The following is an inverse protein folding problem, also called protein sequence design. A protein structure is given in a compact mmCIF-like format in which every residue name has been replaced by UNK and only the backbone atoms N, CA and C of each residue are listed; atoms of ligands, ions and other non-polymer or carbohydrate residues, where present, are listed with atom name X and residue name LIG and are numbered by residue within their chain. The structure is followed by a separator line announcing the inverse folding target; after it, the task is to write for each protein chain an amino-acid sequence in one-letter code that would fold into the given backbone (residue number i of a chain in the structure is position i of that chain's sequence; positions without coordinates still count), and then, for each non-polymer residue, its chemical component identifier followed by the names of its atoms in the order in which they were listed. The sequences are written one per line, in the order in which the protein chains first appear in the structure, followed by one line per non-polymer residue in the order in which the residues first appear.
data_IF_275527919916
#
_entry.id   IF_275527919916
#
_cell.length_a   1.000
_cell.length_b   1.000
_cell.length_c   1.000
_cell.angle_alpha   90.00
_cell.angle_beta   90.00
_cell.angle_gamma   90.00
#
_symmetry.space_group_name_H-M   'P 1'
#
loop_
_entity.id
_entity.type
_entity.pdbx_description
1 polymer ?
#
# COMPACT_ATOMS: atom_id res chain seq x y z
N UNK A 1 8.04 -11.02 -6.25
CA UNK A 1 8.61 -9.68 -6.75
C UNK A 1 9.53 -8.99 -6.68
N UNK A 2 9.75 -8.33 -7.18
CA UNK A 2 11.23 -7.59 -7.78
C UNK A 2 11.04 -6.69 -6.92
N UNK A 3 12.39 -5.95 -6.93
CA UNK A 3 12.82 -4.58 -6.31
C UNK A 3 11.71 -3.58 -6.85
N UNK A 4 11.12 -1.94 -6.22
CA UNK A 4 10.65 -1.21 -6.45
C UNK A 4 11.62 0.15 -6.61
N UNK A 5 11.36 0.36 -7.92
CA UNK A 5 12.20 1.94 -8.43
C UNK A 5 11.41 2.70 -8.12
N UNK A 6 11.95 3.89 -8.21
CA UNK A 6 11.40 5.02 -8.32
C UNK A 6 11.07 5.70 -9.80
N UNK A 7 9.75 5.82 -9.89
CA UNK A 7 9.46 6.56 -11.13
C UNK A 7 9.78 7.94 -11.50
N UNK A 8 10.18 8.08 -12.71
CA UNK A 8 10.27 9.23 -12.77
C UNK A 8 9.13 9.83 -13.89
N UNK A 9 8.78 11.20 -13.75
CA UNK A 9 7.70 11.38 -14.65
C UNK A 9 7.95 12.25 -15.37
N UNK A 10 7.75 12.04 -17.17
CA UNK A 10 8.11 12.99 -17.49
C UNK A 10 7.89 14.43 -17.62
N UNK A 11 8.28 15.83 -18.16
CA UNK A 11 8.04 16.85 -17.90
C UNK A 11 7.04 17.33 -17.97
N UNK A 12 5.88 16.99 -18.88
CA UNK A 12 4.84 16.94 -19.79
C UNK A 12 3.40 16.20 -18.72
N UNK A 13 4.45 15.38 -17.95
CA UNK A 13 3.06 14.57 -17.65
C UNK A 13 2.12 15.14 -16.26
N UNK A 14 2.67 16.60 -15.81
CA UNK A 14 1.26 17.43 -15.13
C UNK A 14 0.86 18.27 -15.72
N UNK A 15 1.19 18.76 -17.07
CA UNK A 15 0.76 19.50 -17.76
C UNK A 15 -0.95 19.84 -17.53
N UNK A 16 -1.31 21.23 -17.03
CA UNK A 16 -2.78 20.94 -16.98
C UNK A 16 -3.99 20.64 -18.30
N UNK A 17 -3.28 21.07 -19.26
CA UNK A 17 -3.97 20.95 -20.79
C UNK A 17 -3.72 19.70 -21.55
N UNK A 18 -2.52 18.81 -21.07
CA UNK A 18 -2.12 17.08 -21.63
C UNK A 18 -3.66 16.33 -20.15
N UNK A 19 -3.35 16.84 -18.80
CA UNK A 19 -4.46 16.28 -18.18
C UNK A 19 -5.83 16.31 -18.43
N UNK A 20 -6.21 17.32 -18.58
CA UNK A 20 -7.68 18.43 -19.00
C UNK A 20 -8.22 17.25 -20.47
N UNK A 21 -7.40 17.07 -21.51
CA UNK A 21 -8.09 16.31 -22.17
C UNK A 21 -7.59 14.58 -22.00
N UNK A 22 -6.58 14.31 -21.35
CA UNK A 22 -7.09 12.69 -20.46
C UNK A 22 -8.17 12.65 -19.82
N UNK A 23 -8.45 13.04 -19.04
CA UNK A 23 -8.71 12.77 -17.73
C UNK A 23 -10.44 13.73 -17.96
N UNK A 24 -11.00 14.46 -19.16
CA UNK A 24 -12.22 14.79 -19.64
C UNK A 24 -12.67 15.96 -18.73
N UNK A 25 -11.77 16.94 -17.88
CA UNK A 25 -11.87 17.34 -17.15
C UNK A 25 -11.31 18.90 -17.49
N UNK A 26 -12.11 20.23 -16.87
CA UNK A 26 -11.73 21.40 -17.78
C UNK A 26 -10.33 21.71 -16.81
N UNK A 27 -9.65 22.93 -17.65
CA UNK A 27 -8.36 23.35 -17.24
C UNK A 27 -7.78 23.53 -15.74
N UNK A 28 -8.82 24.21 -14.51
CA UNK A 28 -9.33 24.31 -13.47
C UNK A 28 -9.36 23.37 -12.57
N UNK A 29 -9.88 22.12 -12.76
CA UNK A 29 -9.70 20.74 -12.36
C UNK A 29 -8.99 20.18 -12.54
N UNK A 30 -7.80 19.60 -13.97
CA UNK A 30 -7.30 19.85 -14.19
C UNK A 30 -5.30 20.48 -13.71
N UNK A 31 -5.71 21.45 -12.62
CA UNK A 31 -4.66 22.26 -12.58
C UNK A 31 -4.73 21.69 -10.82
N UNK A 32 -6.06 21.53 -10.23
CA UNK A 32 -6.25 20.77 -9.08
C UNK A 32 -5.44 19.37 -9.04
N UNK A 33 -5.33 18.73 -10.45
CA UNK A 33 -5.08 17.40 -10.56
C UNK A 33 -4.00 17.27 -10.70
N UNK A 34 -3.26 18.22 -11.14
CA UNK A 34 -1.49 18.34 -11.23
C UNK A 34 -1.35 18.50 -10.14
N UNK A 35 -1.59 19.50 -9.57
CA UNK A 35 -1.08 19.80 -7.88
C UNK A 35 -0.77 18.45 -6.83
N UNK A 36 -2.60 18.06 -7.23
CA UNK A 36 -2.30 16.63 -6.59
C UNK A 36 -1.18 15.79 -6.89
N UNK A 37 -1.00 15.40 -8.36
CA UNK A 37 -0.06 14.06 -8.75
C UNK A 37 1.41 14.79 -8.13
N UNK A 38 1.79 15.88 -8.31
CA UNK A 38 3.05 16.43 -7.89
C UNK A 38 3.46 16.31 -6.48
N UNK A 39 2.03 16.04 -5.50
CA UNK A 39 2.54 15.25 -4.02
C UNK A 39 2.67 14.03 -4.04
N UNK A 40 2.68 13.86 -4.81
CA UNK A 40 3.16 11.89 -5.00
C UNK A 40 4.57 11.46 -5.35
N UNK A 41 5.24 10.73 -4.93
CA UNK A 41 6.18 9.73 -5.39
C UNK A 41 5.29 8.10 -6.15
N UNK A 42 5.79 8.16 -6.91
CA UNK A 42 5.16 6.87 -7.82
C UNK A 42 6.55 6.01 -7.82
N UNK A 43 6.12 4.63 -7.29
CA UNK A 43 7.31 3.67 -7.11
C UNK A 43 6.49 2.67 -8.00
N UNK A 44 7.21 1.94 -8.86
CA UNK A 44 6.92 0.75 -10.30
C UNK A 44 8.21 -0.64 -9.60
N UNK A 45 7.62 -1.77 -9.96
CA UNK A 45 8.22 -2.90 -10.26
C UNK A 45 7.60 -3.53 -11.69
N UNK A 46 7.76 -4.83 -11.89
CA UNK A 46 6.95 -5.66 -12.83
C UNK A 46 5.68 -5.89 -12.90
N UNK A 47 5.82 -5.77 -11.73
CA UNK A 47 3.66 -5.98 -11.43
C UNK A 47 2.80 -4.88 -11.35
N UNK A 48 3.87 -4.11 -9.91
CA UNK A 48 2.99 -2.80 -9.63
C UNK A 48 3.42 -1.73 -9.77
N UNK A 49 2.44 -0.48 -9.47
CA UNK A 49 2.80 0.96 -9.35
C UNK A 49 2.38 1.37 -8.11
N UNK A 50 2.88 2.04 -7.02
CA UNK A 50 1.90 2.41 -6.24
C UNK A 50 2.80 3.83 -5.90
N UNK A 51 1.71 4.74 -5.68
CA UNK A 51 1.70 6.43 -5.55
C UNK A 51 1.42 6.33 -4.25
N UNK A 52 2.57 7.08 -3.25
CA UNK A 52 2.77 7.11 -1.82
C UNK A 52 2.80 9.07 -2.23
N UNK A 53 1.71 9.69 -1.24
CA UNK A 53 1.49 10.86 -0.67
C UNK A 53 1.27 10.37 1.08
N UNK A 54 2.04 12.24 1.43
CA UNK A 54 2.19 11.80 2.67
C UNK A 54 0.88 12.77 3.09
N UNK A 55 0.39 12.30 4.13
CA UNK A 55 -0.72 13.23 4.67
C UNK A 55 -0.12 13.48 6.54
N UNK A 56 -0.32 14.91 6.22
CA UNK A 56 0.19 15.53 7.91
C UNK A 56 -0.41 14.81 8.98
N UNK A 57 0.43 14.18 9.97
CA UNK A 57 -0.49 14.09 11.47
C UNK A 57 -2.59 13.61 11.28
N UNK A 58 -2.95 12.97 10.51
CA UNK A 58 -4.57 12.82 10.21
C UNK A 58 -5.14 12.21 11.57
N UNK A 59 -4.43 11.92 12.28
CA UNK A 59 -5.02 11.51 13.73
C UNK A 59 -4.85 12.37 15.22
N UNK A 60 -3.88 13.63 14.67
CA UNK A 60 -3.89 14.76 15.82
C UNK A 60 -2.13 14.93 15.45
N UNK A 61 -2.16 16.10 16.13
CA UNK A 61 -0.59 16.23 16.52
C UNK A 61 0.25 15.30 17.05
N UNK A 62 -0.28 14.50 18.14
CA UNK A 62 0.28 13.62 18.70
C UNK A 62 0.21 11.98 18.02
N UNK A 63 0.37 12.24 16.93
CA UNK A 63 0.05 11.06 16.37
C UNK A 63 1.00 11.31 15.11
N UNK A 64 1.90 10.68 14.44
CA UNK A 64 3.10 10.76 13.25
C UNK A 64 1.98 10.89 11.95
N UNK A 65 2.83 11.31 11.08
CA UNK A 65 2.33 11.54 9.46
C UNK A 65 1.88 10.23 9.13
N UNK A 66 1.21 10.34 8.20
CA UNK A 66 0.40 9.01 7.45
C UNK A 66 1.29 9.13 5.86
N UNK A 67 1.77 7.76 5.54
CA UNK A 67 1.96 7.39 4.42
C UNK A 67 0.96 6.71 3.19
N UNK A 68 0.11 7.29 2.46
CA UNK A 68 -1.22 6.69 1.79
C UNK A 68 -0.83 6.15 0.00
N UNK A 69 -0.35 5.21 0.22
CA UNK A 69 -0.27 3.82 -1.00
C UNK A 69 -1.44 3.86 -1.46
N UNK A 70 -1.51 4.16 -2.76
CA UNK A 70 -2.44 3.53 -3.85
C UNK A 70 -1.61 3.00 -5.11
N UNK A 71 -2.19 1.89 -4.52
CA UNK A 71 -1.22 0.30 -5.27
C UNK A 71 -2.32 0.02 -6.61
N UNK A 72 -1.81 -0.09 -7.51
CA UNK A 72 -2.77 -0.78 -9.25
C UNK A 72 -1.94 -1.84 -9.49
N UNK A 73 -1.76 -2.81 -10.01
CA UNK A 73 -1.09 -3.56 -11.14
C UNK A 73 -1.48 -3.00 -12.43
N UNK A 74 0.36 -3.13 -12.40
CA UNK A 74 0.33 -2.21 -14.20
C UNK A 74 -0.42 -3.38 -15.23
N UNK A 75 -0.88 -4.46 -15.50
CA UNK A 75 -2.32 -4.88 -15.82
C UNK A 75 -3.25 -4.56 -15.88
N UNK A 76 -3.54 -3.95 -14.80
CA UNK A 76 -5.31 -3.03 -14.77
C UNK A 76 -6.08 -4.62 -13.78
N UNK A 77 -5.47 -5.57 -13.72
CA UNK A 77 -5.96 -6.86 -12.95
C UNK A 77 -6.36 -6.24 -11.78
N UNK A 78 -7.27 -7.01 -10.97
CA UNK A 78 -7.38 -6.64 -9.45
C UNK A 78 -6.60 -7.67 -8.39
N UNK A 79 -6.13 -6.43 -7.58
CA UNK A 79 -5.41 -7.26 -6.31
C UNK A 79 -6.42 -7.83 -5.37
N UNK A 80 -5.69 -8.94 -4.88
CA UNK A 80 -6.11 -9.48 -3.57
C UNK A 80 -5.50 -10.40 -3.21
N UNK A 81 -3.97 -10.00 -3.31
CA UNK A 81 -2.93 -10.90 -2.59
C UNK A 81 -2.88 -10.41 -1.23
N UNK A 82 -3.25 -10.76 -0.27
CA UNK A 82 -2.46 -9.63 1.01
C UNK A 82 -1.41 -9.56 1.30
N UNK A 83 -0.45 -11.03 1.00
CA UNK A 83 1.23 -10.85 1.43
C UNK A 83 1.10 -10.27 -0.20
N UNK A 84 0.75 -9.69 -0.84
CA UNK A 84 1.70 -8.69 -2.05
C UNK A 84 1.38 -7.36 -1.13
N UNK A 85 0.32 -6.76 -0.80
CA UNK A 85 0.34 -5.95 -0.33
C UNK A 85 1.15 -5.78 0.95
N UNK A 86 1.41 -6.54 1.41
CA UNK A 86 2.22 -6.34 3.33
C UNK A 86 3.82 -6.14 2.26
N UNK A 87 4.31 -7.29 1.35
CA UNK A 87 5.12 -7.20 0.82
C UNK A 87 5.78 -5.43 0.41
N UNK A 88 4.66 -4.84 -0.25
CA UNK A 88 4.44 -3.54 -1.07
C UNK A 88 4.93 -2.24 -0.07
N UNK A 89 4.51 -2.58 1.27
CA UNK A 89 4.03 -1.97 2.39
C UNK A 89 5.87 -2.09 2.72
N UNK A 90 6.36 -2.64 2.91
CA UNK A 90 7.75 -3.82 3.74
C UNK A 90 8.30 -2.75 2.80
N UNK A 91 8.83 -2.85 1.73
CA UNK A 91 9.44 -2.76 0.65
C UNK A 91 9.68 -1.09 0.40
N UNK A 92 8.66 -0.08 0.33
CA UNK A 92 7.89 1.18 0.48
C UNK A 92 8.27 2.28 1.67
N UNK A 93 7.89 1.63 2.61
CA UNK A 93 7.50 2.21 3.92
C UNK A 93 8.69 1.59 5.32
N UNK A 94 8.97 0.07 5.46
CA UNK A 94 9.58 -0.77 6.21
C UNK A 94 8.96 -1.56 6.96
N UNK A 95 9.21 -2.58 7.19
CA UNK A 95 9.09 -3.56 8.07
C UNK A 95 7.73 -3.47 9.29
N UNK A 96 8.54 -2.44 9.92
CA UNK A 96 8.29 -2.09 11.08
C UNK A 96 6.80 -1.21 11.47
N UNK A 97 6.40 -0.81 9.90
CA UNK A 97 5.78 0.20 10.18
C UNK A 97 4.18 -0.40 10.10
N UNK A 98 3.30 -0.14 10.99
CA UNK A 98 1.85 -0.63 10.86
C UNK A 98 1.10 0.02 9.78
N UNK A 99 0.20 -0.68 8.76
CA UNK A 99 -0.27 -0.32 8.05
C UNK A 99 -1.80 -0.91 7.87
N UNK A 100 -2.55 -0.28 7.04
CA UNK A 100 -4.38 -0.29 7.41
C UNK A 100 -5.38 -0.45 5.86
N UNK A 101 -5.89 -1.37 5.72
CA UNK A 101 -7.04 -1.09 4.56
C UNK A 101 -8.19 -0.49 5.24
N UNK A 102 -8.84 0.63 4.88
CA UNK A 102 -10.14 1.13 5.14
C UNK A 102 -11.39 0.43 3.96
N UNK A 103 -12.35 -0.71 4.52
CA UNK A 103 -13.43 -0.71 4.10
C UNK A 103 -14.41 0.59 4.45
N UNK A 104 -14.40 1.66 3.25
CA UNK A 104 -15.72 2.50 3.42
C UNK A 104 -17.45 2.50 3.77
N UNK A 105 -17.68 3.22 4.43
CA UNK A 105 -18.58 3.33 4.45
C UNK A 105 -19.56 3.94 3.31
N UNK A 106 -20.49 3.24 2.49
CA UNK A 106 -20.99 3.10 1.58
C UNK A 106 -21.29 4.68 0.91
N UNK A 107 -21.72 5.18 1.53
CA UNK A 107 -21.67 6.75 1.14
C UNK A 107 -20.51 7.62 0.77
N UNK A 108 -19.25 7.23 1.07
CA UNK A 108 -18.06 7.61 0.59
C UNK A 108 -17.18 6.47 -0.01
N UNK A 109 -17.82 5.35 -0.72
CA UNK A 109 -17.20 4.15 -1.58
C UNK A 109 -16.86 5.22 -2.81
N UNK A 110 -15.50 4.67 -3.13
CA UNK A 110 -14.85 4.98 -4.47
C UNK A 110 -14.28 4.00 -5.12
N UNK A 111 -15.46 3.20 -5.75
CA UNK A 111 -14.70 2.19 -6.69
C UNK A 111 -14.43 2.60 -8.39
N UNK A 112 -13.85 3.30 -8.68
CA UNK A 112 -13.45 3.55 -10.30
C UNK A 112 -12.43 3.31 -11.09
N UNK A 113 -11.63 2.00 -10.31
CA UNK A 113 -10.79 1.74 -10.51
C UNK A 113 -10.08 0.12 -9.67
N UNK A 114 -9.57 -0.71 -10.23
CA UNK A 114 -8.83 -1.75 -9.81
C UNK A 114 -7.42 -1.06 -8.68
N UNK A 115 -7.94 -0.39 -7.99
CA UNK A 115 -6.81 0.11 -7.09
C UNK A 115 -6.90 0.11 -5.65
N UNK A 116 -6.32 -0.46 -4.67
CA UNK A 116 -6.25 -0.88 -3.28
C UNK A 116 -5.51 0.22 -2.71
N UNK A 117 -5.87 0.71 -1.57
CA UNK A 117 -5.91 1.45 -0.30
C UNK A 117 -4.73 0.87 0.52
N UNK A 118 -4.04 1.69 1.55
CA UNK A 118 -2.79 1.39 2.33
C UNK A 118 -2.71 2.27 3.18
N UNK A 119 -3.24 2.95 4.59
CA UNK A 119 -2.62 3.86 5.13
C UNK A 119 -1.76 3.57 6.19
N UNK A 120 -0.39 3.99 5.89
CA UNK A 120 1.00 3.45 6.88
C UNK A 120 0.93 4.56 7.63
N UNK A 121 1.57 4.48 8.86
CA UNK A 121 1.78 5.58 9.87
C UNK A 121 3.43 5.55 9.72
N UNK A 122 4.38 7.02 9.52
CA UNK A 122 5.30 7.18 9.08
C UNK A 122 6.48 7.28 10.72
N UNK A 123 5.89 6.89 11.74
CA UNK A 123 6.23 6.51 12.86
C UNK A 123 6.55 4.90 13.31
N UNK A 124 7.51 4.15 12.66
CA UNK A 124 7.36 2.59 13.54
C UNK A 124 6.80 2.51 15.01
N UNK A 125 6.55 3.48 15.71
CA UNK A 125 6.10 3.51 17.05
C UNK A 125 4.53 3.13 17.21
N UNK A 126 4.20 3.55 16.23
CA UNK A 126 2.58 3.95 15.89
C UNK A 126 2.28 2.98 15.72
N UNK A 127 0.71 2.16 16.93
CA UNK A 127 0.14 0.74 16.24
C UNK A 127 -0.87 1.11 16.73
N UNK A 128 -1.71 0.67 16.01
CA UNK A 128 -3.49 0.39 16.12
C UNK A 128 -3.59 0.11 17.76
N UNK A 129 -4.85 0.51 18.39
CA UNK A 129 -5.32 0.06 19.37
C UNK A 129 -5.73 -1.24 18.87
N UNK A 130 -6.00 -2.16 17.91
CA UNK A 130 -6.80 -2.81 17.42
C UNK A 130 -5.57 -4.07 16.57
N UNK A 131 -5.97 -5.23 16.33
CA UNK A 131 -4.91 -6.63 15.70
C UNK A 131 -3.84 -7.33 16.42
N UNK A 132 -3.66 -7.97 15.55
CA UNK A 132 -2.69 -8.87 16.85
C UNK A 132 -1.19 -8.20 17.02
N UNK A 133 -1.24 -8.47 18.09
CA UNK A 133 0.35 -8.33 18.86
C UNK A 133 1.61 -8.86 19.02
N UNK A 134 1.85 -9.81 18.73
CA UNK A 134 2.46 -11.36 18.09
C UNK A 134 2.31 -12.04 17.03
N UNK A 135 3.31 -11.80 16.80
CA UNK A 135 4.12 -12.15 14.99
C UNK A 135 3.83 -14.32 15.22
N UNK A 136 3.15 -14.45 14.27
CA UNK A 136 2.80 -15.89 14.00
C UNK A 136 2.44 -16.02 12.21
N UNK A 137 3.45 -16.94 12.14
CA UNK A 137 3.47 -17.09 10.32
C UNK A 137 3.99 -18.50 10.17
N UNK A 138 2.58 -19.31 9.69
CA UNK A 138 3.27 -20.40 8.86
C UNK A 138 3.16 -20.60 7.46
N UNK A 139 4.22 -21.48 7.02
CA UNK A 139 4.28 -21.45 5.61
C UNK A 139 3.18 -22.77 4.77
N UNK A 140 3.45 -22.91 3.58
CA UNK A 140 2.11 -23.26 2.84
C UNK A 140 1.85 -24.63 3.29
N UNK A 141 2.54 -25.28 3.55
CA UNK A 141 2.54 -27.00 3.78
C UNK A 141 1.92 -26.63 5.53
N UNK A 142 2.41 -26.68 6.38
CA UNK A 142 2.01 -26.37 7.94
C UNK A 142 0.30 -25.68 7.72
N UNK A 143 0.06 -24.47 7.25
CA UNK A 143 -1.08 -24.37 7.17
C UNK A 143 -2.15 -25.06 5.98
N UNK A 144 -1.74 -26.09 5.12
CA UNK A 144 -2.35 -26.78 4.22
C UNK A 144 -2.90 -27.99 5.62
N UNK A 145 -1.42 -28.90 6.42
CA UNK A 145 -2.08 -29.49 7.43
C UNK A 145 -3.10 -29.12 8.46
N UNK A 146 -3.36 -28.10 8.27
CA UNK A 146 -4.25 -27.14 9.09
C UNK A 146 -5.58 -27.32 8.41
N UNK A 147 -5.69 -27.35 7.12
CA UNK A 147 -7.00 -27.26 6.36
C UNK A 147 -7.30 -25.89 5.51
N UNK A 148 -5.53 -25.46 5.54
CA UNK A 148 -5.69 -23.84 5.07
C UNK A 148 -5.28 -23.73 3.94
N UNK A 149 -5.40 -23.02 2.90
CA UNK A 149 -4.80 -22.31 1.80
C UNK A 149 -4.04 -21.12 1.39
N UNK A 150 -2.47 -21.37 1.80
CA UNK A 150 -1.57 -20.37 1.57
C UNK A 150 -0.54 -20.57 0.62
N UNK A 151 -0.61 -19.29 -0.27
CA UNK A 151 0.71 -19.20 -1.15
C UNK A 151 1.98 -19.67 -0.48
N UNK A 152 2.44 -20.26 -1.27
CA UNK A 152 4.26 -19.75 -0.56
C UNK A 152 5.24 -18.44 0.10
N UNK A 153 5.43 -18.78 1.27
CA UNK A 153 6.28 -17.90 1.59
C UNK A 153 7.59 -17.62 0.11
N UNK A 154 7.91 -16.12 0.05
CA UNK A 154 8.65 -15.73 -0.92
C UNK A 154 10.22 -15.94 -0.35
N UNK A 155 10.82 -16.74 -0.48
CA UNK A 155 12.40 -17.04 -0.25
C UNK A 155 12.59 -16.68 1.31
N UNK A 156 13.54 -17.10 1.90
CA UNK A 156 14.46 -17.51 3.04
C UNK A 156 13.48 -17.69 4.57
N UNK A 157 14.07 -18.80 4.82
CA UNK A 157 13.27 -19.35 6.17
C UNK A 157 12.57 -18.34 6.79
N UNK A 158 11.23 -18.54 7.55
CA UNK A 158 10.88 -17.40 8.62
C UNK A 158 11.88 -17.76 9.43
N UNK A 159 12.07 -16.45 10.23
CA UNK A 159 12.63 -16.06 11.36
C UNK A 159 12.07 -16.86 12.59
N UNK A 160 12.96 -17.37 12.73
CA UNK A 160 12.78 -18.80 13.99
C UNK A 160 11.65 -18.58 15.01
N UNK A 161 10.54 -19.03 15.61
CA UNK A 161 9.34 -19.08 16.73
C UNK A 161 10.56 -19.18 17.52
N UNK A 162 10.48 -18.38 18.74
CA UNK A 162 10.56 -18.67 20.03
C UNK A 162 9.43 -20.06 20.36
N UNK A 163 10.10 -21.09 20.54
CA UNK A 163 9.25 -21.85 20.85
C UNK A 163 8.20 -21.82 22.14
N UNK A 164 6.64 -21.99 21.41
CA UNK A 164 5.39 -21.73 22.17
C UNK A 164 5.73 -22.94 23.36
N UNK A 165 6.97 -22.51 24.79
CA UNK A 165 6.39 -23.66 26.01
C UNK A 165 5.25 -23.76 25.94
N UNK A 166 5.16 -25.39 25.98
CA UNK A 166 4.07 -26.22 26.31
C UNK A 166 3.57 -26.29 27.70
N UNK A 167 2.40 -25.24 28.35
CA UNK A 167 2.05 -25.87 29.61
C UNK A 167 0.91 -26.81 29.73
#
# INVERSE_FOLDING_TARGET
MGPFEAARLPDGAFNPRVLAARFGIDVEAARAQAAALRRQRVYVNERYQVNVQRIAAPFGPDTSDMLWLSIKRRDRAPIHDWRDLQRIKNAIVGEEHEGFEVYPAESRLVDTANQFHLWVFADPQVRLPVGFRTREVMDARAAAAQGARQRPLDGAAPPAHAAKDED
#
